data_IF_057721715633
#
_entry.id   IF_057721715633
#
_cell.length_a   1.000
_cell.length_b   1.000
_cell.length_c   1.000
_cell.angle_alpha   90.00
_cell.angle_beta   90.00
_cell.angle_gamma   90.00
#
_symmetry.space_group_name_H-M   'P 1'
#
loop_
_entity.id
_entity.type
_entity.pdbx_description
1 polymer ?
2 non-polymer ?
3 water ?
#
# COMPACT_ATOMS: atom_id res chain seq x y z
N UNK A 28 19.08 19.28 -4.80
CA UNK A 28 17.98 19.17 -5.76
C UNK A 28 18.49 19.09 -7.20
N UNK A 29 19.79 19.37 -7.36
CA UNK A 29 20.53 19.16 -8.61
C UNK A 29 19.90 19.97 -9.77
N UNK A 30 19.97 19.44 -11.00
CA UNK A 30 19.57 20.18 -12.19
C UNK A 30 19.42 19.19 -13.35
N UNK A 31 19.26 19.68 -14.58
CA UNK A 31 18.96 18.84 -15.73
C UNK A 31 19.84 19.22 -16.93
N UNK A 32 19.62 18.49 -18.03
CA UNK A 32 20.21 18.67 -19.37
C UNK A 32 20.29 17.32 -20.08
N UNK A 33 21.47 16.70 -20.07
CA UNK A 33 21.69 15.42 -20.72
C UNK A 33 22.97 14.77 -20.16
N UNK A 34 22.92 13.45 -19.94
CA UNK A 34 24.05 12.55 -19.65
C UNK A 34 24.57 12.62 -18.20
N UNK A 35 25.05 11.47 -17.69
CA UNK A 35 25.67 11.24 -16.37
C UNK A 35 26.53 9.99 -16.49
N UNK A 36 27.51 9.84 -15.59
CA UNK A 36 28.56 8.83 -15.72
C UNK A 36 28.57 7.89 -14.52
N UNK A 37 28.43 6.60 -14.79
CA UNK A 37 28.40 5.60 -13.74
C UNK A 37 29.80 5.05 -13.44
N UNK A 38 29.87 4.24 -12.38
CA UNK A 38 31.08 3.48 -12.11
C UNK A 38 31.30 2.37 -13.15
N UNK A 39 30.25 1.97 -13.87
CA UNK A 39 30.34 0.89 -14.86
C UNK A 39 29.69 1.18 -16.21
N UNK A 40 28.77 2.14 -16.31
CA UNK A 40 28.12 2.47 -17.57
C UNK A 40 28.02 3.99 -17.69
N UNK A 41 27.35 4.45 -18.76
CA UNK A 41 27.03 5.87 -18.91
C UNK A 41 25.57 6.00 -19.30
N UNK A 42 24.90 7.02 -18.74
CA UNK A 42 23.46 7.17 -18.82
C UNK A 42 23.11 8.55 -19.35
N UNK A 43 22.49 8.60 -20.54
CA UNK A 43 22.01 9.85 -21.11
C UNK A 43 20.58 10.11 -20.65
N UNK A 44 20.34 11.27 -20.05
CA UNK A 44 19.00 11.55 -19.54
C UNK A 44 18.10 12.00 -20.69
N UNK A 45 16.83 11.63 -20.62
CA UNK A 45 15.92 11.95 -21.70
C UNK A 45 14.68 12.65 -21.14
N UNK A 46 14.33 12.38 -19.90
CA UNK A 46 13.05 12.85 -19.37
C UNK A 46 13.04 12.83 -17.85
N UNK A 47 12.56 13.93 -17.27
CA UNK A 47 12.28 14.02 -15.85
C UNK A 47 11.01 13.26 -15.53
N UNK A 48 11.01 12.55 -14.39
CA UNK A 48 9.87 11.74 -14.00
C UNK A 48 9.16 12.23 -12.73
N UNK A 49 9.82 12.92 -11.82
CA UNK A 49 9.14 13.41 -10.64
C UNK A 49 10.10 13.67 -9.49
N UNK A 50 9.60 14.43 -8.51
CA UNK A 50 10.42 14.89 -7.37
C UNK A 50 9.96 14.21 -6.09
N UNK A 54 13.99 12.73 -2.74
CA UNK A 54 14.80 12.98 -3.92
C UNK A 54 14.01 13.03 -5.22
N UNK A 55 14.69 12.92 -6.35
CA UNK A 55 14.08 12.95 -7.69
C UNK A 55 14.40 11.67 -8.47
N UNK A 56 13.65 11.44 -9.54
CA UNK A 56 13.80 10.26 -10.38
C UNK A 56 13.78 10.68 -11.85
N UNK A 57 14.73 10.19 -12.63
CA UNK A 57 14.86 10.57 -14.03
C UNK A 57 14.99 9.34 -14.91
N UNK A 58 14.46 9.43 -16.13
CA UNK A 58 14.52 8.37 -17.12
C UNK A 58 15.78 8.55 -17.97
N UNK A 59 16.63 7.52 -18.00
CA UNK A 59 17.90 7.58 -18.74
C UNK A 59 18.11 6.37 -19.65
N UNK A 60 18.82 6.63 -20.74
CA UNK A 60 19.22 5.61 -21.69
C UNK A 60 20.55 5.01 -21.26
N UNK A 61 20.58 3.70 -21.06
CA UNK A 61 21.84 3.02 -20.78
C UNK A 61 22.66 3.01 -22.07
N UNK A 62 23.60 3.94 -22.19
CA UNK A 62 24.36 4.09 -23.43
C UNK A 62 25.01 2.77 -23.83
N UNK A 63 24.95 2.46 -25.12
CA UNK A 63 25.50 1.24 -25.68
C UNK A 63 24.55 0.07 -25.70
N UNK A 64 23.38 0.20 -25.08
CA UNK A 64 22.40 -0.86 -24.96
C UNK A 64 21.05 -0.40 -25.49
N UNK A 65 20.08 -1.32 -25.40
CA UNK A 65 18.68 -1.09 -25.69
C UNK A 65 17.86 -0.86 -24.43
N UNK A 66 18.49 -0.51 -23.32
CA UNK A 66 17.82 -0.42 -22.03
C UNK A 66 17.54 1.04 -21.68
N UNK A 67 16.31 1.29 -21.27
CA UNK A 67 15.93 2.52 -20.57
C UNK A 67 15.82 2.18 -19.09
N UNK A 68 16.36 3.04 -18.23
CA UNK A 68 16.39 2.82 -16.79
C UNK A 68 15.91 4.07 -16.07
N UNK A 69 15.51 3.88 -14.82
CA UNK A 69 15.09 4.96 -13.95
C UNK A 69 16.17 5.16 -12.90
N UNK A 70 16.69 6.38 -12.82
CA UNK A 70 17.73 6.73 -11.86
C UNK A 70 17.13 7.68 -10.84
N UNK A 71 17.32 7.35 -9.56
CA UNK A 71 16.85 8.14 -8.45
C UNK A 71 18.02 8.86 -7.81
N UNK A 72 17.86 10.15 -7.58
CA UNK A 72 18.94 11.02 -7.12
C UNK A 72 18.49 11.64 -5.80
N UNK A 73 19.10 11.21 -4.69
CA UNK A 73 18.59 11.48 -3.35
C UNK A 73 19.01 12.84 -2.77
N UNK A 81 21.09 10.46 6.34
CA UNK A 81 20.97 9.15 6.97
C UNK A 81 19.83 8.32 6.39
N UNK A 82 18.80 9.00 5.85
CA UNK A 82 17.71 8.31 5.17
C UNK A 82 18.15 7.69 3.85
N UNK A 83 19.24 8.19 3.25
CA UNK A 83 19.81 7.57 2.08
C UNK A 83 20.70 6.41 2.44
N UNK A 84 21.37 6.52 3.59
CA UNK A 84 22.19 5.41 4.07
C UNK A 84 21.33 4.18 4.37
N UNK A 85 20.19 4.38 5.04
CA UNK A 85 19.30 3.24 5.32
C UNK A 85 18.76 2.65 4.02
N UNK A 86 18.47 3.51 3.04
CA UNK A 86 17.90 3.02 1.78
C UNK A 86 18.90 2.13 1.04
N UNK A 87 20.11 2.67 0.79
CA UNK A 87 21.13 1.93 0.04
C UNK A 87 21.44 0.61 0.71
N UNK A 88 21.52 0.60 2.04
CA UNK A 88 21.78 -0.66 2.75
C UNK A 88 20.69 -1.69 2.47
N UNK A 89 19.43 -1.25 2.52
CA UNK A 89 18.32 -2.18 2.29
C UNK A 89 18.27 -2.61 0.83
N UNK A 90 18.50 -1.67 -0.09
CA UNK A 90 18.64 -2.04 -1.49
C UNK A 90 19.77 -3.06 -1.67
N UNK A 91 20.85 -2.90 -0.90
CA UNK A 91 21.96 -3.85 -0.95
C UNK A 91 21.55 -5.22 -0.43
N UNK A 92 20.88 -5.25 0.74
CA UNK A 92 20.42 -6.53 1.30
C UNK A 92 19.42 -7.22 0.40
N UNK A 93 18.74 -6.49 -0.50
CA UNK A 93 17.84 -7.08 -1.47
C UNK A 93 18.50 -7.33 -2.83
N UNK A 94 19.55 -6.58 -3.15
CA UNK A 94 20.31 -6.82 -4.39
C UNK A 94 20.71 -8.29 -4.51
N UNK A 95 20.94 -8.97 -3.39
CA UNK A 95 21.29 -10.38 -3.39
C UNK A 95 20.09 -11.29 -3.55
N UNK A 96 18.87 -10.77 -3.44
CA UNK A 96 17.66 -11.56 -3.59
C UNK A 96 17.13 -11.43 -5.01
N UNK A 97 16.19 -12.31 -5.34
CA UNK A 97 15.63 -12.36 -6.69
C UNK A 97 14.50 -11.32 -6.81
N UNK A 98 14.82 -10.19 -7.44
CA UNK A 98 13.83 -9.13 -7.62
C UNK A 98 12.62 -9.63 -8.40
N UNK A 99 12.85 -10.45 -9.42
CA UNK A 99 11.72 -10.90 -10.24
C UNK A 99 10.89 -11.94 -9.49
N UNK A 100 11.55 -12.82 -8.71
CA UNK A 100 10.81 -13.85 -7.99
C UNK A 100 9.91 -13.24 -6.91
N UNK A 101 10.39 -12.22 -6.22
CA UNK A 101 9.65 -11.67 -5.10
C UNK A 101 8.97 -10.34 -5.43
N UNK A 102 9.02 -9.92 -6.70
CA UNK A 102 8.22 -8.81 -7.20
C UNK A 102 8.58 -7.48 -6.54
N UNK A 103 9.85 -7.25 -6.25
CA UNK A 103 10.26 -5.92 -5.88
C UNK A 103 11.19 -5.40 -6.97
N UNK A 104 11.28 -4.08 -7.06
CA UNK A 104 11.99 -3.44 -8.16
C UNK A 104 13.46 -3.80 -8.15
N UNK A 105 14.01 -4.08 -9.33
CA UNK A 105 15.42 -4.43 -9.46
C UNK A 105 16.28 -3.18 -9.36
N UNK A 106 17.22 -3.17 -8.43
CA UNK A 106 18.22 -2.10 -8.32
C UNK A 106 19.53 -2.60 -8.91
N UNK A 107 20.06 -1.85 -9.89
CA UNK A 107 21.24 -2.29 -10.65
C UNK A 107 22.53 -1.87 -9.98
N UNK A 108 22.74 -0.57 -9.79
CA UNK A 108 23.98 -0.13 -9.19
C UNK A 108 23.78 1.19 -8.48
N UNK A 109 24.66 1.43 -7.51
CA UNK A 109 24.69 2.66 -6.75
C UNK A 109 25.99 3.40 -7.06
N UNK A 110 25.90 4.71 -7.22
CA UNK A 110 27.08 5.52 -7.52
C UNK A 110 26.80 6.97 -7.17
N UNK A 111 27.75 7.62 -6.50
CA UNK A 111 27.62 9.03 -6.18
C UNK A 111 27.90 9.89 -7.41
N UNK A 112 27.28 11.08 -7.43
CA UNK A 112 27.40 12.01 -8.56
C UNK A 112 26.88 13.40 -8.17
N UNK A 115 26.01 13.82 -4.27
CA UNK A 115 24.70 13.19 -4.46
C UNK A 115 24.82 11.69 -4.86
N UNK A 116 24.12 10.83 -4.12
CA UNK A 116 24.14 9.39 -4.38
C UNK A 116 22.98 9.01 -5.29
N UNK A 117 23.27 8.28 -6.37
CA UNK A 117 22.29 7.87 -7.36
C UNK A 117 22.04 6.37 -7.34
N UNK A 118 20.81 6.00 -7.70
CA UNK A 118 20.37 4.61 -7.70
C UNK A 118 19.70 4.31 -9.04
N UNK A 119 20.18 3.28 -9.72
CA UNK A 119 19.71 2.91 -11.05
C UNK A 119 18.70 1.77 -10.91
N UNK A 120 17.49 1.96 -11.44
CA UNK A 120 16.42 0.96 -11.34
C UNK A 120 15.94 0.57 -12.72
N UNK A 121 15.36 -0.63 -12.82
CA UNK A 121 14.68 -0.98 -14.05
C UNK A 121 13.55 0.01 -14.29
N UNK A 122 13.23 0.22 -15.57
CA UNK A 122 12.11 1.07 -15.96
C UNK A 122 10.80 0.28 -15.89
N UNK A 123 9.88 0.79 -15.09
CA UNK A 123 8.51 0.30 -14.99
C UNK A 123 7.58 1.26 -15.72
N UNK A 124 6.35 0.82 -15.98
CA UNK A 124 5.46 1.58 -16.84
C UNK A 124 4.50 2.50 -16.09
N UNK A 125 3.71 1.99 -15.15
CA UNK A 125 2.58 2.77 -14.63
C UNK A 125 2.25 2.33 -13.21
N UNK A 126 2.09 3.31 -12.30
CA UNK A 126 1.72 2.94 -10.95
C UNK A 126 0.21 2.72 -10.88
N UNK A 127 -0.26 2.10 -9.79
CA UNK A 127 -1.65 1.68 -9.71
C UNK A 127 -2.63 2.86 -9.71
N UNK A 128 -2.20 4.04 -9.22
CA UNK A 128 -3.08 5.20 -9.26
C UNK A 128 -3.29 5.68 -10.69
N UNK A 129 -2.20 5.83 -11.45
CA UNK A 129 -2.33 6.26 -12.84
C UNK A 129 -3.09 5.23 -13.66
N UNK A 130 -2.93 3.94 -13.34
CA UNK A 130 -3.75 2.90 -13.97
C UNK A 130 -5.24 3.14 -13.73
N UNK A 131 -5.63 3.26 -12.46
CA UNK A 131 -7.04 3.49 -12.15
C UNK A 131 -7.54 4.76 -12.80
N UNK A 132 -6.77 5.84 -12.69
CA UNK A 132 -7.17 7.12 -13.26
C UNK A 132 -7.34 7.02 -14.77
N UNK A 133 -6.35 6.43 -15.45
CA UNK A 133 -6.44 6.20 -16.88
C UNK A 133 -7.66 5.35 -17.22
N UNK A 134 -8.17 4.59 -16.26
CA UNK A 134 -9.36 3.79 -16.44
C UNK A 134 -10.59 4.49 -15.89
N UNK A 135 -10.51 5.80 -15.66
CA UNK A 135 -11.65 6.63 -15.24
C UNK A 135 -12.18 6.19 -13.88
N UNK A 136 -11.29 5.61 -13.05
CA UNK A 136 -11.60 5.19 -11.68
C UNK A 136 -12.74 4.18 -11.63
N UNK A 137 -12.83 3.32 -12.63
CA UNK A 137 -13.76 2.21 -12.56
C UNK A 137 -13.18 1.05 -11.75
N UNK A 138 -14.01 0.28 -11.05
CA UNK A 138 -13.50 -0.84 -10.26
C UNK A 138 -12.67 -1.81 -11.09
N UNK A 139 -11.74 -2.44 -10.46
CA UNK A 139 -11.01 -3.51 -11.12
C UNK A 139 -11.67 -4.84 -10.77
N UNK A 140 -11.97 -5.71 -11.73
CA UNK A 140 -12.56 -7.00 -11.37
C UNK A 140 -11.60 -7.85 -10.56
N UNK A 141 -12.17 -8.71 -9.71
CA UNK A 141 -11.40 -9.49 -8.76
C UNK A 141 -10.34 -10.35 -9.43
N UNK A 142 -10.65 -10.90 -10.61
CA UNK A 142 -9.70 -11.78 -11.29
C UNK A 142 -8.43 -11.03 -11.68
N UNK A 143 -8.50 -9.72 -11.85
CA UNK A 143 -7.29 -8.96 -12.08
C UNK A 143 -6.69 -8.44 -10.78
N UNK A 144 -7.51 -8.29 -9.74
CA UNK A 144 -6.97 -7.93 -8.43
C UNK A 144 -6.12 -9.06 -7.86
N UNK A 145 -6.59 -10.30 -8.01
CA UNK A 145 -5.90 -11.44 -7.41
C UNK A 145 -4.40 -11.53 -7.75
N UNK A 146 -3.98 -11.51 -9.02
CA UNK A 146 -2.53 -11.61 -9.25
C UNK A 146 -1.74 -10.41 -8.73
N UNK A 147 -2.34 -9.22 -8.63
CA UNK A 147 -1.62 -8.09 -8.04
C UNK A 147 -1.39 -8.32 -6.56
N UNK A 148 -2.46 -8.69 -5.85
CA UNK A 148 -2.35 -9.09 -4.46
C UNK A 148 -1.28 -10.16 -4.27
N UNK A 149 -1.29 -11.20 -5.10
CA UNK A 149 -0.37 -12.32 -4.93
C UNK A 149 1.08 -11.87 -5.07
N UNK A 150 1.33 -10.96 -6.01
CA UNK A 150 2.70 -10.47 -6.17
C UNK A 150 3.11 -9.57 -4.99
N UNK A 151 2.20 -8.75 -4.47
CA UNK A 151 2.61 -7.82 -3.42
C UNK A 151 2.73 -8.54 -2.09
N UNK A 152 1.77 -9.41 -1.78
CA UNK A 152 1.90 -10.28 -0.61
C UNK A 152 3.20 -11.09 -0.65
N UNK A 153 3.62 -11.50 -1.82
CA UNK A 153 4.87 -12.28 -1.97
C UNK A 153 6.04 -11.40 -1.58
N UNK A 154 6.07 -10.18 -2.07
CA UNK A 154 7.14 -9.23 -1.71
C UNK A 154 7.13 -8.98 -0.21
N UNK A 155 5.95 -8.83 0.40
CA UNK A 155 5.84 -8.60 1.85
C UNK A 155 6.35 -9.83 2.59
N UNK A 156 6.09 -11.02 2.09
CA UNK A 156 6.61 -12.24 2.76
C UNK A 156 8.13 -12.19 2.75
N UNK A 157 8.71 -11.83 1.60
CA UNK A 157 10.18 -11.73 1.46
C UNK A 157 10.72 -10.69 2.44
N UNK A 158 10.01 -9.56 2.58
CA UNK A 158 10.43 -8.47 3.50
C UNK A 158 10.33 -8.92 4.94
N UNK A 159 9.28 -9.63 5.31
CA UNK A 159 9.07 -10.06 6.71
C UNK A 159 10.14 -11.09 7.06
N UNK A 160 10.50 -11.93 6.11
CA UNK A 160 11.55 -12.93 6.36
C UNK A 160 12.88 -12.21 6.61
N UNK A 161 13.15 -11.10 5.94
CA UNK A 161 14.41 -10.37 6.23
C UNK A 161 14.26 -9.37 7.37
N UNK A 162 13.18 -9.41 8.17
CA UNK A 162 12.99 -8.45 9.23
C UNK A 162 12.79 -7.02 8.77
N UNK A 163 12.30 -6.82 7.55
CA UNK A 163 12.20 -5.50 6.97
C UNK A 163 10.76 -5.00 6.97
N UNK A 164 10.59 -3.72 7.25
CA UNK A 164 9.33 -3.00 7.12
C UNK A 164 9.45 -2.09 5.90
N UNK A 165 8.45 -2.13 5.03
CA UNK A 165 8.47 -1.23 3.87
C UNK A 165 8.05 0.19 4.26
N UNK A 166 6.93 0.32 4.97
CA UNK A 166 6.44 1.56 5.59
C UNK A 166 6.00 2.63 4.59
N UNK A 167 5.92 2.34 3.30
CA UNK A 167 5.23 3.29 2.42
C UNK A 167 4.54 2.55 1.30
N UNK A 168 3.88 1.43 1.62
CA UNK A 168 3.13 0.68 0.62
C UNK A 168 1.83 1.42 0.28
N UNK A 169 1.61 1.66 -1.01
CA UNK A 169 0.50 2.51 -1.47
C UNK A 169 0.44 2.37 -2.99
N UNK A 170 -0.63 2.78 -3.66
CA UNK A 170 -0.71 2.53 -5.12
C UNK A 170 0.41 3.17 -5.93
N UNK A 171 0.85 4.38 -5.56
CA UNK A 171 1.98 4.98 -6.25
C UNK A 171 3.26 4.16 -6.11
N UNK A 172 3.37 3.32 -5.07
CA UNK A 172 4.57 2.51 -4.85
C UNK A 172 4.43 1.07 -5.37
N UNK A 173 3.47 0.83 -6.25
CA UNK A 173 3.29 -0.47 -6.90
C UNK A 173 3.13 -0.18 -8.39
N UNK A 174 4.05 -0.68 -9.21
CA UNK A 174 4.06 -0.29 -10.61
C UNK A 174 3.92 -1.50 -11.50
N UNK A 175 3.10 -1.35 -12.53
CA UNK A 175 2.96 -2.35 -13.57
C UNK A 175 4.20 -2.31 -14.45
N UNK A 176 4.81 -3.48 -14.64
CA UNK A 176 6.02 -3.58 -15.45
C UNK A 176 5.72 -3.19 -16.89
N UNK A 177 4.68 -3.79 -17.47
CA UNK A 177 4.27 -3.57 -18.85
C UNK A 177 2.81 -3.98 -19.00
N UNK A 178 1.86 -3.04 -18.88
CA UNK A 178 0.44 -3.43 -18.86
C UNK A 178 -0.05 -4.02 -20.16
N UNK A 179 0.72 -3.92 -21.24
CA UNK A 179 0.28 -4.44 -22.54
C UNK A 179 0.93 -5.77 -22.91
N UNK A 180 2.22 -5.97 -22.64
CA UNK A 180 2.87 -7.24 -22.94
C UNK A 180 3.01 -8.15 -21.73
N UNK A 181 2.82 -7.64 -20.50
CA UNK A 181 2.80 -8.46 -19.29
C UNK A 181 1.72 -7.96 -18.35
N UNK A 182 0.44 -8.14 -18.73
CA UNK A 182 -0.66 -7.51 -17.99
C UNK A 182 -0.67 -7.91 -16.52
N UNK A 183 -0.76 -6.90 -15.65
CA UNK A 183 -0.93 -7.05 -14.21
C UNK A 183 0.28 -7.67 -13.52
N UNK A 184 1.43 -7.75 -14.19
CA UNK A 184 2.67 -8.00 -13.49
C UNK A 184 3.15 -6.72 -12.81
N UNK A 185 3.42 -6.78 -11.51
CA UNK A 185 3.76 -5.58 -10.75
C UNK A 185 5.07 -5.75 -10.00
N UNK A 186 5.70 -4.61 -9.69
CA UNK A 186 6.84 -4.52 -8.81
C UNK A 186 6.54 -3.53 -7.69
N UNK A 187 6.94 -3.86 -6.48
CA UNK A 187 6.93 -2.90 -5.39
C UNK A 187 8.18 -2.04 -5.52
N UNK A 188 8.03 -0.72 -5.34
CA UNK A 188 9.15 0.22 -5.41
C UNK A 188 9.28 0.98 -4.10
N UNK A 189 10.28 1.88 -4.05
CA UNK A 189 10.43 2.89 -3.00
C UNK A 189 10.70 2.32 -1.62
N UNK A 190 11.97 1.98 -1.34
CA UNK A 190 12.39 1.58 -0.02
C UNK A 190 13.01 2.74 0.75
N UNK A 191 12.67 3.98 0.38
CA UNK A 191 13.20 5.14 1.08
C UNK A 191 12.75 5.23 2.52
N UNK A 192 11.53 4.73 2.81
CA UNK A 192 10.99 4.67 4.15
C UNK A 192 11.26 3.35 4.84
N UNK A 193 11.88 2.40 4.14
CA UNK A 193 12.00 1.06 4.65
C UNK A 193 12.91 1.04 5.89
N UNK A 194 12.71 0.04 6.73
CA UNK A 194 13.42 -0.01 8.00
C UNK A 194 13.44 -1.43 8.52
N UNK A 195 14.40 -1.71 9.40
CA UNK A 195 14.42 -2.95 10.15
C UNK A 195 13.61 -2.80 11.44
N UNK A 196 13.16 -3.93 11.97
CA UNK A 196 12.32 -3.93 13.18
C UNK A 196 12.97 -3.19 14.34
N UNK A 203 7.01 6.48 15.28
CA UNK A 203 7.01 7.78 14.62
C UNK A 203 5.85 7.97 13.65
N UNK A 205 4.74 7.33 10.07
CA UNK A 205 5.08 6.54 8.91
C UNK A 205 3.89 6.37 8.02
N UNK A 206 4.14 5.87 6.81
CA UNK A 206 3.12 5.52 5.84
C UNK A 206 2.39 6.74 5.30
N UNK A 207 1.85 6.58 4.11
CA UNK A 207 0.96 7.55 3.51
C UNK A 207 -0.43 7.42 4.14
N UNK A 208 -1.06 8.57 4.43
CA UNK A 208 -2.14 8.60 5.41
C UNK A 208 -3.29 7.66 5.06
N UNK A 209 -3.70 7.60 3.79
CA UNK A 209 -4.83 6.72 3.45
C UNK A 209 -4.51 5.26 3.74
N UNK A 210 -3.22 4.90 3.76
CA UNK A 210 -2.77 3.51 3.90
C UNK A 210 -2.14 3.26 5.25
N UNK A 211 -2.36 4.15 6.21
CA UNK A 211 -1.66 4.13 7.50
C UNK A 211 -2.43 3.25 8.49
N UNK A 212 -1.71 2.38 9.18
CA UNK A 212 -2.31 1.43 10.11
C UNK A 212 -2.74 2.11 11.40
N UNK A 213 -3.71 1.53 12.11
CA UNK A 213 -4.12 2.13 13.40
C UNK A 213 -2.99 2.28 14.39
N UNK A 214 -2.08 1.31 14.50
CA UNK A 214 -0.99 1.43 15.47
C UNK A 214 -0.12 2.66 15.23
N UNK A 215 0.02 3.11 13.97
CA UNK A 215 0.78 4.34 13.71
C UNK A 215 -0.08 5.54 14.04
N UNK A 216 -1.36 5.49 13.68
CA UNK A 216 -2.27 6.59 13.98
C UNK A 216 -2.30 6.84 15.49
N UNK A 217 -2.46 5.78 16.26
CA UNK A 217 -2.62 5.86 17.72
C UNK A 217 -1.31 6.00 18.45
N UNK A 218 -0.18 5.72 17.81
CA UNK A 218 1.11 5.80 18.48
C UNK A 218 1.31 4.60 19.38
N UNK A 219 1.22 3.43 18.80
CA UNK A 219 1.50 2.17 19.48
C UNK A 219 2.84 1.61 19.04
N UNK A 220 3.37 0.61 19.74
CA UNK A 220 4.43 -0.23 19.13
C UNK A 220 3.93 -0.96 17.90
N UNK A 221 4.86 -1.31 17.00
CA UNK A 221 4.48 -1.80 15.68
C UNK A 221 5.62 -2.61 15.08
N UNK A 222 5.31 -3.29 13.98
CA UNK A 222 6.29 -4.09 13.27
C UNK A 222 5.90 -4.10 11.78
N UNK A 223 6.35 -5.14 11.07
CA UNK A 223 6.09 -5.31 9.65
C UNK A 223 4.61 -5.47 9.35
N UNK A 224 3.77 -5.61 10.38
CA UNK A 224 2.34 -5.77 10.16
C UNK A 224 1.69 -4.51 9.59
N UNK A 225 2.30 -3.33 9.76
CA UNK A 225 1.70 -2.12 9.20
C UNK A 225 1.57 -2.25 7.69
N UNK A 226 2.50 -2.94 7.03
CA UNK A 226 2.41 -3.10 5.58
C UNK A 226 1.20 -3.93 5.17
N UNK A 227 0.76 -4.85 6.03
CA UNK A 227 -0.41 -5.65 5.67
C UNK A 227 -1.68 -4.83 5.71
N UNK A 228 -1.77 -3.87 6.63
CA UNK A 228 -2.91 -2.96 6.63
C UNK A 228 -2.93 -2.13 5.35
N UNK A 229 -1.78 -1.58 4.95
CA UNK A 229 -1.71 -0.85 3.69
C UNK A 229 -2.12 -1.72 2.51
N UNK A 230 -1.72 -3.00 2.52
CA UNK A 230 -2.13 -3.89 1.44
C UNK A 230 -3.65 -4.07 1.41
N UNK A 231 -4.28 -4.17 2.58
CA UNK A 231 -5.74 -4.22 2.58
C UNK A 231 -6.38 -2.99 1.98
N UNK A 232 -5.88 -1.81 2.35
CA UNK A 232 -6.39 -0.57 1.76
C UNK A 232 -6.13 -0.53 0.25
N UNK A 233 -5.01 -1.08 -0.21
CA UNK A 233 -4.73 -1.08 -1.64
C UNK A 233 -5.73 -1.97 -2.39
N UNK A 234 -5.98 -3.20 -1.91
CA UNK A 234 -6.86 -4.08 -2.69
C UNK A 234 -8.30 -3.58 -2.61
N UNK A 235 -8.70 -3.02 -1.46
CA UNK A 235 -10.04 -2.44 -1.39
C UNK A 235 -10.22 -1.32 -2.40
N UNK A 236 -9.18 -0.51 -2.57
CA UNK A 236 -9.26 0.60 -3.52
C UNK A 236 -9.31 0.10 -4.96
N UNK A 237 -8.53 -0.94 -5.30
CA UNK A 237 -8.69 -1.51 -6.63
C UNK A 237 -10.11 -2.04 -6.81
N UNK A 238 -10.68 -2.61 -5.74
CA UNK A 238 -12.05 -3.13 -5.81
C UNK A 238 -13.08 -2.02 -6.00
N UNK A 239 -12.91 -0.88 -5.33
CA UNK A 239 -13.87 0.21 -5.41
C UNK A 239 -13.60 1.19 -6.54
N UNK A 240 -12.37 1.25 -7.04
CA UNK A 240 -12.00 2.37 -7.90
C UNK A 240 -11.70 3.67 -7.16
N UNK A 241 -11.76 3.67 -5.83
CA UNK A 241 -11.58 4.86 -5.01
C UNK A 241 -11.01 4.39 -3.68
N UNK A 242 -10.21 5.21 -2.98
CA UNK A 242 -9.68 4.77 -1.69
C UNK A 242 -10.83 4.47 -0.74
N UNK A 243 -10.63 3.45 0.11
CA UNK A 243 -11.60 3.12 1.12
C UNK A 243 -11.67 4.18 2.22
N UNK A 244 -10.51 4.63 2.69
CA UNK A 244 -10.41 5.57 3.81
C UNK A 244 -9.54 6.75 3.39
N UNK A 245 -10.06 7.66 2.59
CA UNK A 245 -9.30 8.83 2.14
C UNK A 245 -9.35 9.99 3.13
N UNK A 246 -8.78 9.80 4.31
CA UNK A 246 -8.86 10.84 5.33
C UNK A 246 -7.94 12.02 5.03
N UNK A 247 -8.46 13.23 5.16
CA UNK A 247 -7.66 14.45 4.90
C UNK A 247 -6.81 14.87 6.09
N UNK A 248 -6.93 14.18 7.22
CA UNK A 248 -6.19 14.46 8.42
C UNK A 248 -6.21 13.17 9.21
N UNK A 249 -5.30 13.04 10.19
CA UNK A 249 -5.27 11.83 10.99
C UNK A 249 -6.59 11.64 11.74
N UNK A 250 -7.22 12.74 12.15
CA UNK A 250 -8.52 12.64 12.80
C UNK A 250 -9.56 12.03 11.86
N UNK A 251 -9.71 12.60 10.67
CA UNK A 251 -10.64 12.03 9.69
C UNK A 251 -10.29 10.60 9.32
N UNK A 252 -9.00 10.27 9.28
CA UNK A 252 -8.59 8.90 8.97
C UNK A 252 -9.13 7.91 9.99
N UNK A 253 -8.87 8.17 11.28
CA UNK A 253 -9.34 7.24 12.29
C UNK A 253 -10.85 7.35 12.46
N UNK A 254 -11.45 8.50 12.13
CA UNK A 254 -12.90 8.61 12.11
C UNK A 254 -13.52 7.72 11.04
N UNK A 255 -13.00 7.75 9.82
CA UNK A 255 -13.53 6.88 8.76
C UNK A 255 -13.40 5.41 9.15
N UNK A 256 -12.23 5.02 9.66
CA UNK A 256 -11.99 3.65 10.06
C UNK A 256 -12.98 3.24 11.15
N UNK A 257 -13.13 4.10 12.16
CA UNK A 257 -14.03 3.77 13.27
C UNK A 257 -15.49 3.70 12.83
N UNK A 258 -15.89 4.52 11.86
CA UNK A 258 -17.29 4.47 11.45
C UNK A 258 -17.61 3.15 10.77
N UNK A 259 -16.65 2.58 10.05
CA UNK A 259 -16.89 1.36 9.27
C UNK A 259 -16.50 0.10 10.05
N UNK A 260 -15.56 0.20 10.98
CA UNK A 260 -15.09 -0.99 11.67
C UNK A 260 -15.30 -0.94 13.18
N UNK A 261 -15.98 0.08 13.70
CA UNK A 261 -16.06 0.27 15.15
C UNK A 261 -14.79 0.90 15.71
N UNK A 262 -14.94 1.52 16.88
CA UNK A 262 -13.79 2.08 17.60
C UNK A 262 -12.72 1.01 17.78
N UNK A 263 -11.45 1.38 17.82
CA UNK A 263 -10.45 0.40 18.24
C UNK A 263 -10.73 0.00 19.70
N UNK A 264 -10.42 -1.25 20.02
CA UNK A 264 -10.65 -1.77 21.35
C UNK A 264 -9.99 -0.88 22.41
N UNK A 265 -10.57 -0.89 23.61
CA UNK A 265 -10.10 -0.01 24.68
C UNK A 265 -8.64 -0.27 25.01
N UNK A 266 -8.19 -1.53 24.97
CA UNK A 266 -6.80 -1.79 25.34
C UNK A 266 -5.81 -1.24 24.32
N UNK A 267 -6.23 -1.04 23.08
CA UNK A 267 -5.37 -0.34 22.13
C UNK A 267 -5.38 1.16 22.38
N UNK A 268 -6.58 1.73 22.53
CA UNK A 268 -6.70 3.18 22.74
C UNK A 268 -5.90 3.63 23.95
N UNK A 269 -5.95 2.85 25.04
CA UNK A 269 -5.31 3.21 26.29
C UNK A 269 -3.79 3.10 26.23
N UNK A 270 -3.25 2.41 25.23
CA UNK A 270 -1.81 2.25 25.09
C UNK A 270 -1.20 3.27 24.15
N UNK A 271 -2.01 3.96 23.34
CA UNK A 271 -1.47 4.81 22.30
C UNK A 271 -0.99 6.17 22.82
N UNK A 272 0.17 6.61 22.31
CA UNK A 272 0.68 7.94 22.66
C UNK A 272 -0.06 9.07 21.97
N UNK A 273 -0.79 8.78 20.89
CA UNK A 273 -1.50 9.82 20.16
C UNK A 273 -3.02 9.73 20.32
N UNK A 274 -3.52 8.77 21.11
CA UNK A 274 -4.95 8.51 21.18
C UNK A 274 -5.75 9.75 21.57
N UNK A 275 -5.27 10.52 22.55
CA UNK A 275 -6.12 11.60 23.02
C UNK A 275 -6.16 12.76 22.04
N UNK A 276 -5.46 12.69 20.91
CA UNK A 276 -5.66 13.71 19.90
C UNK A 276 -7.02 13.53 19.23
N UNK A 277 -7.55 12.30 19.21
CA UNK A 277 -8.74 11.98 18.44
C UNK A 277 -9.90 11.47 19.28
N UNK A 278 -9.64 10.96 20.50
CA UNK A 278 -10.62 10.38 21.39
C UNK A 278 -10.52 11.03 22.75
N UNK A 279 -11.65 11.10 23.45
CA UNK A 279 -11.70 11.50 24.85
C UNK A 279 -12.03 10.29 25.72
N UNK A 280 -11.42 10.25 26.89
CA UNK A 280 -11.86 9.40 28.00
C UNK A 280 -13.05 10.08 28.64
N UNK A 281 -14.25 9.50 28.53
CA UNK A 281 -15.36 10.13 29.22
C UNK A 281 -15.29 9.92 30.72
N UNK A 282 -14.52 8.94 31.19
CA UNK A 282 -14.14 8.83 32.59
C UNK A 282 -12.69 8.36 32.66
N UNK A 283 -12.09 8.50 33.83
CA UNK A 283 -10.71 8.04 34.01
C UNK A 283 -10.61 6.53 34.01
N UNK A 285 -9.40 3.13 35.78
CA UNK A 285 -9.71 1.91 34.99
C UNK A 285 -10.97 1.99 34.15
N UNK A 286 -10.98 1.32 33.01
CA UNK A 286 -12.15 1.24 32.14
C UNK A 286 -12.66 2.63 31.77
N UNK A 287 -11.85 3.43 31.09
CA UNK A 287 -12.37 4.71 30.61
C UNK A 287 -13.44 4.41 29.58
N UNK A 288 -14.36 5.34 29.44
CA UNK A 288 -15.34 5.26 28.36
C UNK A 288 -14.78 6.06 27.18
N UNK A 289 -14.01 5.39 26.32
CA UNK A 289 -13.38 6.08 25.20
C UNK A 289 -14.43 6.46 24.17
N UNK A 290 -14.39 7.70 23.70
CA UNK A 290 -15.27 8.16 22.64
C UNK A 290 -14.46 8.96 21.63
N UNK A 291 -14.75 8.77 20.35
CA UNK A 291 -14.17 9.66 19.34
C UNK A 291 -14.71 11.06 19.54
N UNK A 292 -13.82 12.05 19.50
CA UNK A 292 -14.26 13.43 19.42
C UNK A 292 -15.20 13.58 18.24
N UNK A 293 -16.21 14.42 18.39
CA UNK A 293 -17.09 14.75 17.28
C UNK A 293 -16.40 15.74 16.35
N UNK A 294 -16.77 15.77 15.06
CA UNK A 294 -16.13 16.71 14.14
C UNK A 294 -16.21 18.17 14.59
N UNK A 295 -17.39 18.61 15.08
CA UNK A 295 -17.50 20.01 15.53
C UNK A 295 -16.59 20.27 16.72
N UNK A 296 -16.66 19.40 17.73
CA UNK A 296 -15.80 19.56 18.89
C UNK A 296 -14.33 19.52 18.49
N UNK A 297 -13.95 18.57 17.63
CA UNK A 297 -12.56 18.46 17.21
C UNK A 297 -12.13 19.67 16.38
N UNK A 298 -13.02 20.17 15.52
CA UNK A 298 -12.70 21.40 14.80
C UNK A 298 -12.54 22.57 15.77
N UNK A 299 -13.39 22.63 16.80
CA UNK A 299 -13.38 23.76 17.71
C UNK A 299 -12.05 23.90 18.44
N UNK A 300 -11.46 22.81 18.87
CA UNK A 300 -10.22 22.93 19.62
C UNK A 300 -8.98 22.84 18.73
N UNK A 301 -9.15 22.60 17.44
CA UNK A 301 -8.00 22.35 16.58
C UNK A 301 -7.90 23.26 15.38
N UNK A 302 -8.99 23.89 14.94
CA UNK A 302 -8.99 24.58 13.66
C UNK A 302 -9.04 23.68 12.44
N UNK A 303 -8.84 22.37 12.58
CA UNK A 303 -8.92 21.47 11.44
C UNK A 303 -10.39 21.17 11.15
N UNK A 304 -10.84 21.55 9.95
CA UNK A 304 -12.22 21.27 9.54
C UNK A 304 -12.30 19.88 8.92
N UNK A 305 -13.21 19.06 9.43
CA UNK A 305 -13.41 17.72 8.88
C UNK A 305 -14.05 17.81 7.50
N UNK A 306 -13.69 16.85 6.66
CA UNK A 306 -14.19 16.80 5.30
C UNK A 306 -14.78 15.42 5.04
N UNK A 307 -15.55 15.33 3.96
CA UNK A 307 -16.10 14.08 3.48
C UNK A 307 -15.46 13.78 2.13
N UNK A 308 -14.50 12.85 2.12
CA UNK A 308 -13.79 12.50 0.90
C UNK A 308 -14.16 11.14 0.35
N UNK A 309 -15.06 10.40 1.01
CA UNK A 309 -15.39 9.04 0.59
C UNK A 309 -16.40 9.05 -0.54
N UNK A 310 -16.16 8.18 -1.53
CA UNK A 310 -17.22 7.90 -2.49
C UNK A 310 -18.15 6.81 -2.01
N UNK A 311 -17.70 5.99 -1.07
CA UNK A 311 -18.51 4.94 -0.47
C UNK A 311 -18.37 5.03 1.04
N UNK A 312 -19.50 4.93 1.73
CA UNK A 312 -19.53 4.88 3.19
C UNK A 312 -20.18 3.57 3.58
N UNK A 313 -19.40 2.67 4.18
CA UNK A 313 -19.92 1.38 4.62
C UNK A 313 -20.15 1.35 6.11
N UNK A 314 -21.26 0.74 6.51
CA UNK A 314 -21.57 0.52 7.91
C UNK A 314 -20.76 -0.62 8.47
N UNK A 315 -20.25 -1.50 7.62
CA UNK A 315 -19.31 -2.55 7.99
C UNK A 315 -18.72 -3.11 6.72
N UNK A 316 -17.60 -3.81 6.86
CA UNK A 316 -16.87 -4.24 5.67
C UNK A 316 -17.62 -5.31 4.89
N UNK A 317 -18.49 -6.10 5.54
CA UNK A 317 -19.28 -7.08 4.80
C UNK A 317 -20.13 -6.41 3.72
N UNK A 318 -20.60 -5.18 3.98
CA UNK A 318 -21.46 -4.51 3.01
C UNK A 318 -20.74 -4.21 1.71
N UNK A 319 -19.42 -4.37 1.67
CA UNK A 319 -18.67 -4.18 0.43
C UNK A 319 -18.98 -5.28 -0.58
N UNK A 320 -19.23 -6.50 -0.08
CA UNK A 320 -19.20 -7.69 -0.93
C UNK A 320 -20.05 -7.52 -2.18
N UNK A 321 -21.20 -6.85 -2.07
CA UNK A 321 -22.18 -6.80 -3.15
C UNK A 321 -21.94 -5.69 -4.16
N UNK A 322 -21.11 -4.69 -3.86
CA UNK A 322 -21.15 -3.45 -4.63
C UNK A 322 -20.51 -3.64 -6.00
N UNK A 323 -21.15 -3.07 -7.02
CA UNK A 323 -20.66 -3.07 -8.41
C UNK A 323 -20.68 -4.45 -9.05
N UNK A 324 -21.46 -5.40 -8.55
CA UNK A 324 -21.47 -6.73 -9.16
C UNK A 324 -22.24 -6.70 -10.48
N UNK A 325 -21.81 -7.53 -11.44
CA UNK A 325 -22.55 -7.71 -12.68
C UNK A 325 -23.84 -8.48 -12.41
N UNK A 326 -24.96 -7.93 -12.87
CA UNK A 326 -26.25 -8.62 -12.71
C UNK A 326 -26.50 -9.64 -13.80
N UNK A 327 -25.88 -9.48 -14.97
CA UNK A 327 -26.14 -10.34 -16.13
C UNK A 327 -25.70 -11.78 -15.93
N UNK A 328 -24.90 -12.07 -14.91
CA UNK A 328 -24.32 -13.40 -14.74
C UNK A 328 -25.40 -14.46 -14.65
N UNK A 329 -25.26 -15.50 -15.46
CA UNK A 329 -26.22 -16.60 -15.48
C UNK A 329 -25.67 -17.74 -14.63
N UNK A 330 -26.55 -18.31 -13.80
CA UNK A 330 -26.32 -19.57 -13.11
C UNK A 330 -25.01 -19.82 -12.41
N UNK A 331 -24.17 -20.68 -13.00
CA UNK A 331 -22.93 -21.11 -12.36
C UNK A 331 -21.86 -20.02 -12.35
N UNK A 332 -21.92 -19.09 -13.31
CA UNK A 332 -20.99 -17.98 -13.30
C UNK A 332 -21.28 -17.05 -12.14
N UNK A 333 -22.54 -16.90 -11.75
CA UNK A 333 -22.83 -16.00 -10.62
C UNK A 333 -22.46 -16.63 -9.28
N UNK A 334 -22.59 -17.95 -9.14
CA UNK A 334 -22.08 -18.59 -7.93
C UNK A 334 -20.58 -18.39 -7.78
N UNK A 335 -19.85 -18.50 -8.89
CA UNK A 335 -18.42 -18.23 -8.88
C UNK A 335 -18.16 -16.83 -8.34
N UNK A 336 -18.77 -15.83 -8.97
CA UNK A 336 -18.55 -14.44 -8.57
C UNK A 336 -18.93 -14.18 -7.12
N UNK A 337 -20.12 -14.62 -6.71
CA UNK A 337 -20.53 -14.49 -5.31
C UNK A 337 -19.55 -15.16 -4.36
N UNK A 338 -19.03 -16.34 -4.73
CA UNK A 338 -18.04 -17.01 -3.88
C UNK A 338 -16.70 -16.26 -3.89
N UNK A 339 -16.30 -15.71 -5.05
CA UNK A 339 -15.06 -14.92 -5.12
C UNK A 339 -15.14 -13.70 -4.21
N UNK A 340 -16.28 -13.00 -4.21
CA UNK A 340 -16.45 -11.83 -3.37
C UNK A 340 -16.49 -12.19 -1.89
N UNK A 341 -17.11 -13.32 -1.54
CA UNK A 341 -17.13 -13.70 -0.13
C UNK A 341 -15.72 -13.96 0.38
N UNK A 342 -14.92 -14.66 -0.42
CA UNK A 342 -13.52 -14.90 -0.05
C UNK A 342 -12.71 -13.61 -0.01
N UNK A 343 -13.00 -12.68 -0.92
CA UNK A 343 -12.27 -11.43 -0.99
C UNK A 343 -12.53 -10.57 0.24
N UNK A 344 -13.79 -10.39 0.62
CA UNK A 344 -14.06 -9.62 1.84
C UNK A 344 -13.56 -10.36 3.07
N UNK A 345 -13.63 -11.69 3.08
CA UNK A 345 -13.07 -12.42 4.21
C UNK A 345 -11.59 -12.14 4.35
N UNK A 346 -10.85 -12.15 3.24
CA UNK A 346 -9.44 -11.79 3.30
C UNK A 346 -9.26 -10.32 3.66
N UNK A 347 -10.11 -9.46 3.09
CA UNK A 347 -9.96 -8.03 3.36
C UNK A 347 -10.14 -7.73 4.84
N UNK A 348 -11.09 -8.39 5.51
CA UNK A 348 -11.31 -8.10 6.92
C UNK A 348 -10.12 -8.53 7.76
N UNK A 349 -9.49 -9.65 7.42
CA UNK A 349 -8.33 -10.09 8.17
C UNK A 349 -7.11 -9.22 7.94
N UNK A 350 -7.02 -8.52 6.79
CA UNK A 350 -5.93 -7.59 6.58
C UNK A 350 -6.18 -6.28 7.31
N UNK A 351 -7.44 -5.86 7.33
CA UNK A 351 -7.91 -4.69 8.07
C UNK A 351 -8.37 -5.03 9.47
N UNK A 352 -7.65 -5.93 10.14
CA UNK A 352 -7.89 -6.19 11.56
C UNK A 352 -7.14 -5.13 12.36
N UNK A 353 -7.83 -4.48 13.28
CA UNK A 353 -7.29 -3.28 13.89
C UNK A 353 -6.16 -3.62 14.84
N UNK A 354 -6.29 -4.70 15.61
CA UNK A 354 -5.21 -5.20 16.45
C UNK A 354 -4.19 -5.93 15.58
N UNK A 355 -2.94 -5.45 15.60
CA UNK A 355 -1.91 -6.00 14.71
C UNK A 355 -1.54 -7.44 15.08
N UNK A 356 -1.71 -7.84 16.35
CA UNK A 356 -1.44 -9.21 16.76
C UNK A 356 -2.36 -10.22 16.11
N UNK A 357 -3.60 -9.81 15.78
CA UNK A 357 -4.58 -10.68 15.15
C UNK A 357 -4.62 -10.53 13.64
N UNK A 358 -3.81 -9.64 13.07
CA UNK A 358 -3.87 -9.35 11.64
C UNK A 358 -3.17 -10.45 10.84
N UNK A 359 -3.77 -10.81 9.70
CA UNK A 359 -3.21 -11.88 8.88
C UNK A 359 -1.83 -11.46 8.36
N UNK A 360 -0.94 -12.45 8.23
CA UNK A 360 0.43 -12.26 7.78
C UNK A 360 0.54 -12.52 6.28
N UNK A 361 1.64 -12.11 5.65
CA UNK A 361 1.77 -12.39 4.21
C UNK A 361 1.72 -13.86 3.85
N UNK A 362 2.45 -14.71 4.57
CA UNK A 362 2.39 -16.13 4.26
C UNK A 362 0.96 -16.63 4.36
N UNK A 363 0.21 -16.19 5.36
CA UNK A 363 -1.15 -16.69 5.54
C UNK A 363 -2.11 -16.14 4.48
N UNK A 364 -1.87 -14.93 3.95
CA UNK A 364 -2.74 -14.48 2.85
C UNK A 364 -2.43 -15.25 1.57
N UNK A 365 -1.15 -15.52 1.31
CA UNK A 365 -0.77 -16.41 0.20
C UNK A 365 -1.43 -17.77 0.29
N UNK A 366 -1.87 -18.18 1.47
CA UNK A 366 -2.59 -19.43 1.67
C UNK A 366 -4.09 -19.23 1.73
N UNK A 367 -4.59 -18.00 1.55
CA UNK A 367 -6.02 -17.75 1.66
C UNK A 367 -6.72 -18.19 0.38
N UNK A 368 -7.95 -18.71 0.47
CA UNK A 368 -8.61 -19.20 -0.74
C UNK A 368 -8.76 -18.12 -1.81
N UNK A 369 -8.87 -16.84 -1.44
CA UNK A 369 -8.97 -15.84 -2.49
C UNK A 369 -7.73 -15.86 -3.38
N UNK A 370 -6.56 -16.03 -2.77
CA UNK A 370 -5.33 -16.07 -3.54
C UNK A 370 -5.14 -17.42 -4.24
N UNK A 371 -5.41 -18.54 -3.54
CA UNK A 371 -5.13 -19.86 -4.10
C UNK A 371 -6.24 -20.37 -5.02
N UNK A 372 -7.47 -19.90 -4.81
CA UNK A 372 -8.66 -20.18 -5.62
C UNK A 372 -9.27 -21.53 -5.32
N UNK A 373 -8.97 -22.11 -4.16
CA UNK A 373 -9.59 -23.38 -3.79
C UNK A 373 -11.10 -23.25 -3.65
N UNK A 374 -11.60 -22.06 -3.33
CA UNK A 374 -13.05 -21.85 -3.26
C UNK A 374 -13.73 -22.07 -4.60
N UNK A 375 -12.99 -21.95 -5.70
CA UNK A 375 -13.57 -22.14 -7.01
C UNK A 375 -13.58 -23.60 -7.46
N UNK A 376 -12.82 -24.47 -6.78
CA UNK A 376 -12.90 -25.89 -7.09
C UNK A 376 -14.26 -26.48 -6.78
N UNK A 377 -15.03 -25.83 -5.92
CA UNK A 377 -16.39 -26.30 -5.60
C UNK A 377 -17.36 -26.01 -6.74
N UNK A 378 -16.85 -25.90 -7.96
CA UNK A 378 -17.66 -25.60 -9.14
C UNK A 378 -17.16 -26.37 -10.36
#
# INVERSE_FOLDING_TARGET
MGSSHHHHHHSSGENLYFQGSNSEGDYQLVQHEVLCSMTNTYEVLEFLGRGTFGQVVKCWKRGTNEIVAIKILKNHPSYARQGQIEVSILARLSTESADDYNFVRAYECFQHKNHTCLVFEMLEQNLYDFLKQNKFSPLPLKYIRPVLQQVATALMKLKSLGLIHADLKPENIMLVDPSRQPYRVKVIDFGSASHVSKAVCSTXLQSRYYRAPEIILGLPFCEAIDMWSLGCVIAELFLGWPLYPGASEYDQIRYISQTQGLPAEYLLSAGTKTTRFFNRDTDXPYPLWRLKTPDDHEAETGIKSKEARKYIFNCLDDMAQVNMTTDLEGSDMLVEKADRREFIDLLKKMLTIDADKRITPIETLNHPFVTMTHLLDFPHSTHVKSCFQN
#
